data_IF_391279637083
#
_entry.id   IF_391279637083
#
_cell.length_a   1.000
_cell.length_b   1.000
_cell.length_c   1.000
_cell.angle_alpha   90.00
_cell.angle_beta   90.00
_cell.angle_gamma   90.00
#
_symmetry.space_group_name_H-M   'P 1'
#
loop_
_entity.id
_entity.type
_entity.pdbx_description
1 polymer ?
#
# COMPACT_ATOMS: atom_id res chain seq x y z
N UNK A 1 -31.91 3.77 8.84
CA UNK A 1 -31.60 4.48 9.88
C UNK A 1 -30.00 3.58 11.04
N UNK A 2 -30.08 2.29 10.62
CA UNK A 2 -29.60 1.73 11.27
C UNK A 2 -27.57 1.52 11.17
N UNK A 3 -27.56 1.74 9.47
CA UNK A 3 -25.96 1.71 9.15
C UNK A 3 -25.36 2.61 10.06
N UNK A 4 -25.69 4.47 10.20
CA UNK A 4 -25.15 5.46 11.06
C UNK A 4 -24.56 4.74 12.30
N UNK A 5 -25.48 4.08 12.73
CA UNK A 5 -24.59 3.42 14.42
C UNK A 5 -23.52 2.43 14.60
N UNK A 6 -23.65 1.09 13.76
CA UNK A 6 -22.70 0.49 13.23
C UNK A 6 -21.27 1.24 12.99
N UNK A 7 -21.45 2.27 12.15
CA UNK A 7 -20.43 2.88 11.74
C UNK A 7 -19.88 3.56 12.39
N UNK A 8 -20.18 4.42 13.74
CA UNK A 8 -19.84 5.16 14.43
C UNK A 8 -19.36 4.46 15.38
N UNK A 9 -19.79 3.35 15.79
CA UNK A 9 -19.32 2.27 16.85
C UNK A 9 -18.29 1.56 16.51
N UNK A 10 -17.80 1.16 15.03
CA UNK A 10 -16.53 0.92 14.97
C UNK A 10 -15.82 1.89 14.77
N UNK A 11 -15.73 3.23 14.19
CA UNK A 11 -15.37 4.19 14.51
C UNK A 11 -14.27 4.43 15.61
N UNK A 12 -15.46 4.53 16.55
CA UNK A 12 -14.89 5.00 18.00
C UNK A 12 -14.02 3.67 18.77
N UNK A 13 -14.32 2.46 18.12
CA UNK A 13 -13.35 1.09 18.10
C UNK A 13 -12.30 1.01 17.43
N UNK A 14 -11.70 1.71 16.35
CA UNK A 14 -10.61 1.76 15.80
C UNK A 14 -10.01 3.27 16.62
N UNK A 15 -10.45 4.03 16.99
CA UNK A 15 -9.80 5.82 17.64
C UNK A 15 -9.25 4.74 18.98
N UNK A 16 -9.83 3.83 19.79
CA UNK A 16 -9.36 3.06 20.56
C UNK A 16 -8.21 2.06 20.99
N UNK A 17 -8.46 1.35 19.48
CA UNK A 17 -7.49 0.62 19.34
C UNK A 17 -5.92 1.18 18.97
N UNK A 18 -6.43 2.34 18.16
CA UNK A 18 -5.21 3.37 17.68
C UNK A 18 -4.49 3.96 19.12
N UNK A 19 -5.16 4.09 20.07
CA UNK A 19 -4.90 4.72 21.38
C UNK A 19 -4.23 3.67 22.21
N UNK A 20 -4.28 2.53 21.99
CA UNK A 20 -3.49 1.50 22.99
C UNK A 20 -2.67 0.29 21.91
N UNK A 21 -2.63 1.16 21.38
CA UNK A 21 -1.57 0.34 20.24
C UNK A 21 -0.28 0.60 20.75
N UNK A 22 0.44 -0.16 21.56
CA UNK A 22 1.84 -0.17 21.61
C UNK A 22 2.94 0.86 21.50
N UNK A 23 2.66 0.33 19.86
CA UNK A 23 4.02 0.84 19.13
C UNK A 23 2.91 2.59 19.08
N UNK A 24 2.62 3.23 19.03
CA UNK A 24 1.78 4.38 19.57
C UNK A 24 1.37 4.70 17.94
N UNK A 25 0.55 5.56 18.15
CA UNK A 25 -0.38 6.14 16.65
C UNK A 25 0.43 6.37 15.85
N UNK A 26 1.30 7.27 15.59
CA UNK A 26 2.07 7.38 14.56
C UNK A 26 2.28 6.70 13.66
N UNK A 27 3.11 5.53 14.74
CA UNK A 27 3.76 4.66 14.15
C UNK A 27 2.48 3.27 13.01
N UNK A 28 1.58 3.47 14.15
CA UNK A 28 0.22 2.67 13.46
C UNK A 28 -0.09 3.44 12.00
N UNK A 29 -0.19 4.67 11.69
CA UNK A 29 0.01 5.51 10.59
C UNK A 29 0.52 5.18 9.63
N UNK A 30 2.24 5.16 9.92
CA UNK A 30 2.85 5.39 8.76
C UNK A 30 2.90 3.55 8.39
N UNK A 31 2.76 2.43 9.12
CA UNK A 31 3.10 0.97 8.76
C UNK A 31 1.31 1.05 7.80
N UNK A 32 0.29 1.56 8.24
CA UNK A 32 -0.56 1.14 7.46
C UNK A 32 -0.66 1.95 6.03
N UNK A 33 -0.67 3.27 6.07
CA UNK A 33 0.09 3.54 4.78
C UNK A 33 0.95 3.09 3.94
N UNK A 34 2.03 2.38 4.36
CA UNK A 34 2.81 1.27 3.86
C UNK A 34 2.22 0.05 3.24
N UNK A 35 1.65 -0.66 4.12
CA UNK A 35 0.28 -1.47 3.90
C UNK A 35 -0.33 -1.48 2.94
N UNK A 36 -1.22 0.20 2.74
CA UNK A 36 -2.10 0.00 1.89
C UNK A 36 -1.36 0.35 0.47
N UNK A 37 -0.41 0.84 0.22
CA UNK A 37 0.26 0.92 -0.94
C UNK A 37 0.39 -0.46 -1.63
N UNK A 38 1.08 -1.17 -0.94
CA UNK A 38 1.19 -2.92 -1.05
C UNK A 38 -0.29 -3.48 -1.53
N UNK A 39 -1.39 -3.33 -0.92
CA UNK A 39 -2.69 -3.70 -1.40
C UNK A 39 -3.38 -3.03 -2.65
N UNK A 40 -2.85 -2.05 -2.70
CA UNK A 40 -3.33 -1.11 -4.20
C UNK A 40 -2.65 -1.74 -5.26
N UNK A 41 -1.45 -2.40 -5.30
CA UNK A 41 -0.99 -3.09 -6.22
C UNK A 41 -1.87 -4.54 -6.18
N UNK A 42 -2.58 -5.01 -5.75
CA UNK A 42 -3.53 -6.38 -5.83
C UNK A 42 -4.50 -5.75 -6.66
N UNK A 43 -5.21 -6.61 -7.27
CA UNK A 43 -6.05 -6.71 -8.38
C UNK A 43 -7.76 -5.91 -7.72
N UNK A 44 -7.49 -6.90 -6.28
CA UNK A 44 -8.88 -6.85 -5.43
C UNK A 44 -9.54 -5.42 -5.27
N UNK A 45 -8.20 -4.96 -4.37
CA UNK A 45 -8.09 -3.34 -3.97
C UNK A 45 -7.60 -2.38 -4.70
N UNK A 46 -7.39 -2.80 -6.48
CA UNK A 46 -6.85 -1.22 -7.67
C UNK A 46 -7.92 -0.82 -7.46
N UNK A 47 -9.42 -0.81 -7.82
CA UNK A 47 -10.21 -0.06 -7.93
C UNK A 47 -11.07 0.71 -6.30
N UNK A 48 -10.49 0.49 -5.12
CA UNK A 48 -10.58 0.63 -3.92
C UNK A 48 -10.37 2.63 -3.69
N UNK A 49 -11.03 3.33 -3.53
CA UNK A 49 -10.51 4.54 -2.85
C UNK A 49 -9.45 4.39 -2.23
N UNK A 50 -8.36 5.05 -2.19
CA UNK A 50 -7.38 5.00 -0.99
C UNK A 50 -7.55 5.12 0.62
N UNK A 51 -8.56 5.85 1.03
CA UNK A 51 -8.81 6.45 2.50
C UNK A 51 -9.34 4.98 2.97
N UNK A 52 -10.36 3.90 2.08
CA UNK A 52 -11.11 2.76 2.73
C UNK A 52 -9.91 1.45 2.75
N UNK A 53 -9.06 1.64 2.07
CA UNK A 53 -7.84 1.15 1.84
C UNK A 53 -6.80 1.40 3.68
N UNK A 54 -6.63 2.40 3.51
CA UNK A 54 -5.79 2.69 5.27
C UNK A 54 -7.00 2.40 5.99
N UNK A 55 -8.00 2.52 6.15
CA UNK A 55 -8.95 1.89 7.27
C UNK A 55 -8.79 0.65 7.58
N UNK A 56 -8.78 -0.23 6.12
CA UNK A 56 -8.83 -1.38 5.82
C UNK A 56 -7.22 -2.02 6.85
N UNK A 57 -6.60 -1.33 6.14
CA UNK A 57 -4.93 -1.36 6.60
C UNK A 57 -5.04 -1.70 8.57
N UNK A 58 -5.25 -0.18 8.88
CA UNK A 58 -5.31 -0.26 10.18
C UNK A 58 -6.19 -0.98 11.34
N UNK A 59 -6.98 -1.56 10.78
CA UNK A 59 -7.72 -2.96 11.15
C UNK A 59 -6.95 -3.67 11.39
N UNK A 60 -6.58 -3.92 10.35
CA UNK A 60 -5.52 -5.51 9.87
C UNK A 60 -4.38 -5.46 11.16
N UNK A 61 -3.65 -4.29 11.24
CA UNK A 61 -2.62 -3.79 12.32
C UNK A 61 -3.13 -3.94 13.71
N UNK A 62 -4.01 -3.41 13.63
CA UNK A 62 -4.52 -2.90 15.35
C UNK A 62 -5.12 -4.10 15.79
N UNK A 63 -5.72 -5.46 14.81
CA UNK A 63 -6.09 -6.39 15.23
C UNK A 63 -5.27 -7.65 15.69
N UNK A 64 -3.70 -7.21 14.48
CA UNK A 64 -2.63 -8.23 14.76
C UNK A 64 -2.51 -9.03 13.78
N UNK A 65 -3.49 -8.81 12.83
CA UNK A 65 -3.61 -10.07 11.48
C UNK A 65 -2.72 -9.84 10.60
N UNK A 66 -1.93 -8.98 10.81
CA UNK A 66 -0.60 -8.15 9.82
C UNK A 66 0.76 -7.74 10.61
N UNK A 67 1.73 -8.34 10.49
CA UNK A 67 2.72 -7.72 11.67
C UNK A 67 3.54 -6.38 10.76
N UNK A 68 4.39 -5.96 11.72
CA UNK A 68 5.44 -5.19 11.08
C UNK A 68 6.09 -6.05 10.20
N UNK A 69 6.71 -7.05 10.36
CA UNK A 69 7.41 -7.14 9.77
C UNK A 69 7.41 -8.17 8.35
N UNK A 70 5.86 -8.58 8.31
CA UNK A 70 5.03 -8.74 7.39
C UNK A 70 5.28 -7.37 6.09
N UNK A 71 4.71 -6.12 7.12
CA UNK A 71 4.70 -5.25 6.09
C UNK A 71 5.96 -4.78 5.52
N UNK A 72 6.91 -5.09 6.21
CA UNK A 72 8.10 -4.69 5.72
C UNK A 72 9.05 -5.08 4.26
N UNK A 73 8.76 -6.92 4.66
CA UNK A 73 8.63 -7.91 3.50
C UNK A 73 8.19 -7.34 2.35
N UNK A 74 6.52 -6.93 2.69
CA UNK A 74 6.01 -6.64 1.31
C UNK A 74 6.46 -5.22 0.53
N UNK A 75 7.35 -4.58 1.73
CA UNK A 75 7.41 -2.84 0.81
C UNK A 75 8.69 -2.99 0.28
N UNK A 76 9.53 -3.70 0.88
CA UNK A 76 10.84 -4.48 0.43
C UNK A 76 10.93 -5.09 -1.43
N UNK A 77 9.68 -5.79 -1.15
CA UNK A 77 9.18 -6.92 -2.50
C UNK A 77 8.69 -6.01 -3.74
N UNK A 78 7.63 -4.86 -3.40
CA UNK A 78 7.03 -3.71 -4.05
C UNK A 78 8.33 -2.92 -4.60
N UNK A 79 9.23 -2.40 -3.89
CA UNK A 79 10.31 -1.49 -3.97
C UNK A 79 11.14 -2.29 -4.86
N UNK A 80 11.42 -3.56 -5.39
CA UNK A 80 12.01 -4.38 -6.08
C UNK A 80 11.43 -4.40 -7.41
N UNK A 81 10.16 -4.52 -7.39
CA UNK A 81 9.21 -4.79 -8.70
C UNK A 81 9.02 -3.35 -9.33
N UNK A 82 9.11 -2.09 -8.96
CA UNK A 82 9.26 -1.05 -9.38
C UNK A 82 10.44 -0.67 -10.28
N UNK A 83 11.33 -0.96 -9.22
CA UNK A 83 12.99 -0.92 -9.49
C UNK A 83 13.19 -1.77 -10.97
N UNK A 84 12.89 -2.61 -11.28
CA UNK A 84 13.35 -3.80 -11.85
C UNK A 84 12.22 -3.07 -12.98
N UNK A 85 11.15 -2.65 -13.10
CA UNK A 85 10.18 -1.97 -14.36
C UNK A 85 10.74 -0.90 -14.69
N UNK A 86 11.58 -0.18 -13.79
CA UNK A 86 12.00 1.23 -14.07
C UNK A 86 13.12 0.78 -15.32
N UNK A 87 14.03 -0.08 -14.79
CA UNK A 87 15.17 -0.31 -15.67
C UNK A 87 14.81 -0.88 -17.17
N UNK A 88 14.04 -1.78 -17.14
CA UNK A 88 13.53 -2.41 -18.27
C UNK A 88 12.93 -0.99 -19.30
N UNK A 89 12.62 -0.26 -18.60
CA UNK A 89 11.76 0.85 -19.14
C UNK A 89 13.10 1.84 -19.88
N UNK A 90 14.02 1.98 -18.87
CA UNK A 90 15.10 2.32 -19.61
C UNK A 90 15.78 1.59 -20.91
N UNK A 91 16.24 0.63 -20.25
CA UNK A 91 16.34 -0.20 -21.80
C UNK A 91 15.92 -0.26 -23.18
N UNK A 92 14.70 -0.77 -22.72
CA UNK A 92 13.78 -0.35 -23.83
C UNK A 92 13.49 0.91 -24.90
N UNK A 93 13.73 2.34 -24.10
CA UNK A 93 14.09 3.34 -24.64
C UNK A 93 14.95 3.39 -25.51
N UNK A 94 16.38 3.06 -24.75
CA UNK A 94 17.47 3.43 -25.56
C UNK A 94 17.69 2.04 -26.67
N UNK A 95 17.31 1.03 -26.58
CA UNK A 95 17.22 0.27 -28.08
C UNK A 95 16.47 1.00 -28.94
N UNK A 96 14.98 1.44 -28.89
CA UNK A 96 14.51 1.79 -29.55
C UNK A 96 14.92 2.93 -30.28
N UNK A 97 15.83 3.92 -29.39
CA UNK A 97 16.26 4.70 -30.13
C UNK A 97 17.92 4.62 -30.55
N UNK A 98 18.04 3.22 -30.72
CA UNK A 98 19.81 3.01 -31.44
C UNK A 98 19.00 2.49 -33.08
N UNK A 99 18.06 1.72 -33.30
CA UNK A 99 17.12 1.15 -33.84
C UNK A 99 16.84 2.11 -35.06
N UNK A 100 16.08 3.18 -34.36
CA UNK A 100 15.83 4.65 -35.67
C UNK A 100 17.04 5.09 -35.96
N UNK A 101 18.23 5.39 -35.72
CA UNK A 101 19.25 5.88 -35.88
C UNK A 101 20.18 5.20 -37.06
N UNK A 102 19.20 3.75 -37.15
CA UNK A 102 20.20 2.69 -38.23
C UNK A 102 19.53 2.80 -39.66
N UNK A 103 18.10 3.16 -39.57
CA UNK A 103 17.09 3.25 -41.09
C UNK A 103 17.44 4.39 -41.56
N UNK A 104 17.61 5.54 -41.17
CA UNK A 104 18.04 6.82 -41.76
C UNK A 104 19.94 7.20 -42.10
N UNK A 105 20.36 6.16 -42.07
CA UNK A 105 21.67 5.87 -43.22
C UNK A 105 21.70 5.39 -44.58
#
# INVERSE_FOLDING_TARGET
MTKNKEEIKDNLNLEKLISDYKGGKYKATVLAMQWANHLKFSEEFRTWPMADIIEKALKEILSGEVTQEEILKAVKRDEEIKTERAVEKKTEKKEKKTKKSKDEE
#
